data_IF_405787871306
#
_entry.id   IF_405787871306
#
_cell.length_a   1.000
_cell.length_b   1.000
_cell.length_c   1.000
_cell.angle_alpha   90.00
_cell.angle_beta   90.00
_cell.angle_gamma   90.00
#
_symmetry.space_group_name_H-M   'P 1'
#
loop_
_entity.id
_entity.type
_entity.pdbx_description
1 polymer ?
#
# COMPACT_ATOMS: atom_id res chain seq x y z
N UNK A 1 10.65 1.35 -10.79
CA UNK A 1 10.78 0.44 -11.63
C UNK A 1 11.24 1.74 -13.33
N UNK A 2 10.21 2.09 -13.92
CA UNK A 2 10.71 2.86 -14.95
C UNK A 2 11.83 4.45 -14.93
N UNK A 3 11.80 4.16 -13.42
CA UNK A 3 12.52 5.98 -12.48
C UNK A 3 13.60 5.52 -12.27
N UNK A 4 14.12 4.42 -12.59
CA UNK A 4 15.68 4.20 -12.17
C UNK A 4 16.15 3.80 -13.17
N UNK A 5 15.82 3.47 -14.33
CA UNK A 5 16.74 3.24 -15.19
C UNK A 5 17.82 2.12 -15.69
N UNK A 6 17.50 1.12 -14.46
CA UNK A 6 18.04 0.02 -14.05
C UNK A 6 17.72 -1.24 -15.16
N UNK A 7 16.57 -1.29 -15.32
CA UNK A 7 16.08 -2.48 -16.30
C UNK A 7 16.41 -2.34 -17.87
N UNK A 8 16.89 -3.05 -18.94
CA UNK A 8 16.58 -2.87 -20.09
C UNK A 8 15.75 -3.73 -20.76
N UNK A 9 14.63 -3.33 -21.09
CA UNK A 9 12.96 -4.42 -21.84
C UNK A 9 13.38 -4.89 -22.57
N UNK A 10 14.62 -4.69 -23.53
CA UNK A 10 14.64 -4.97 -25.08
C UNK A 10 15.37 -6.58 -24.72
N UNK A 11 15.09 -7.21 -23.71
CA UNK A 11 16.06 -9.09 -23.37
C UNK A 11 14.66 -9.89 -23.19
N UNK A 12 13.33 -8.96 -23.57
CA UNK A 12 12.46 -9.66 -22.99
C UNK A 12 11.12 -9.80 -24.21
N UNK A 13 10.65 -10.53 -24.50
CA UNK A 13 9.65 -10.92 -25.52
C UNK A 13 7.85 -10.63 -24.71
N UNK A 14 7.90 -10.18 -23.62
CA UNK A 14 6.55 -9.64 -22.96
C UNK A 14 7.25 -9.06 -21.83
N UNK A 15 6.31 -8.09 -22.11
CA UNK A 15 6.32 -7.00 -20.33
C UNK A 15 5.01 -6.49 -20.07
N UNK A 16 4.96 -7.28 -18.86
CA UNK A 16 3.49 -7.21 -18.53
C UNK A 16 3.27 -5.90 -17.00
N UNK A 17 2.39 -4.81 -17.39
CA UNK A 17 2.12 -4.19 -16.81
C UNK A 17 0.98 -3.92 -15.67
N UNK A 18 1.00 -4.71 -14.32
CA UNK A 18 -0.24 -4.99 -13.71
C UNK A 18 -0.65 -3.51 -13.22
N UNK A 19 -1.93 -3.30 -12.48
CA UNK A 19 -2.58 -1.66 -12.29
C UNK A 19 -2.26 -0.92 -12.81
N UNK A 20 -2.47 -1.14 -14.17
CA UNK A 20 -2.14 0.16 -14.93
C UNK A 20 -3.23 1.33 -14.81
N UNK A 21 -4.81 1.34 -14.19
CA UNK A 21 -5.30 2.63 -13.86
C UNK A 21 -4.61 3.04 -13.13
N UNK A 22 -4.05 2.89 -12.02
CA UNK A 22 -2.88 3.83 -11.29
C UNK A 22 -1.94 4.10 -12.06
N UNK A 23 -1.69 4.51 -13.18
CA UNK A 23 -0.07 4.66 -13.69
C UNK A 23 -0.32 5.83 -14.84
N UNK A 24 0.38 6.84 -14.90
CA UNK A 24 0.11 8.23 -15.45
C UNK A 24 0.74 8.17 -16.48
N UNK A 25 0.24 9.21 -17.39
CA UNK A 25 0.33 9.21 -19.11
C UNK A 25 1.53 9.39 -19.67
N UNK A 26 2.38 9.93 -18.13
CA UNK A 26 3.93 10.28 -18.66
C UNK A 26 4.98 9.08 -18.27
N UNK A 27 4.38 8.29 -17.19
CA UNK A 27 5.21 7.11 -17.13
C UNK A 27 4.73 5.83 -17.90
N UNK A 28 3.65 5.63 -17.98
CA UNK A 28 3.19 4.54 -19.68
C UNK A 28 3.83 4.92 -20.75
N UNK A 29 4.03 6.03 -21.11
CA UNK A 29 5.18 7.09 -22.35
C UNK A 29 6.15 6.21 -22.57
N UNK A 30 6.83 6.32 -21.38
CA UNK A 30 7.96 5.91 -20.64
C UNK A 30 8.25 4.26 -20.97
N UNK A 31 7.38 3.40 -20.46
CA UNK A 31 7.44 1.99 -20.48
C UNK A 31 7.13 1.84 -22.17
N UNK A 32 6.39 2.18 -22.65
CA UNK A 32 6.20 2.11 -24.47
C UNK A 32 7.40 2.21 -25.26
N UNK A 33 7.97 3.20 -24.51
CA UNK A 33 9.11 3.53 -25.24
C UNK A 33 10.05 2.40 -24.96
N UNK A 34 10.12 2.20 -23.80
CA UNK A 34 11.33 1.21 -23.21
C UNK A 34 11.09 -0.23 -23.67
N UNK A 35 9.97 -0.28 -24.01
CA UNK A 35 9.35 -2.07 -24.84
C UNK A 35 10.00 -2.51 -25.74
N UNK A 36 10.30 -1.63 -26.57
CA UNK A 36 10.94 -1.57 -28.15
C UNK A 36 10.05 -2.52 -28.75
N UNK A 37 10.40 -3.67 -29.35
CA UNK A 37 9.56 -4.53 -29.77
C UNK A 37 8.70 -5.82 -29.05
N UNK A 38 8.55 -5.82 -27.44
CA UNK A 38 8.38 -6.60 -26.74
C UNK A 38 6.50 -6.55 -26.72
N UNK A 39 5.89 -8.17 -26.33
CA UNK A 39 4.40 -7.30 -26.47
C UNK A 39 3.98 -7.02 -24.87
N UNK A 40 3.27 -6.01 -25.20
CA UNK A 40 2.72 -5.42 -23.71
C UNK A 40 1.26 -6.25 -23.53
N UNK A 41 1.30 -6.65 -22.31
CA UNK A 41 0.12 -6.99 -21.46
C UNK A 41 -0.24 -6.24 -20.42
N UNK A 42 -1.28 -5.28 -20.94
CA UNK A 42 -1.42 -4.08 -19.87
C UNK A 42 -2.32 -4.27 -18.83
N UNK A 43 -2.93 -4.90 -17.47
CA UNK A 43 -3.53 -5.21 -16.91
C UNK A 43 -4.14 -4.51 -15.66
N UNK A 44 -5.23 -4.12 -15.45
CA UNK A 44 -6.30 -2.90 -14.70
C UNK A 44 -7.54 -2.89 -14.73
N UNK A 45 -8.21 -2.42 -13.78
CA UNK A 45 -9.65 -1.75 -13.45
C UNK A 45 -10.04 -0.34 -13.65
N UNK A 46 -10.82 0.01 -14.83
CA UNK A 46 -11.39 1.35 -14.98
C UNK A 46 -12.24 1.91 -14.13
N UNK A 47 -12.76 0.90 -13.38
CA UNK A 47 -14.00 1.22 -12.04
C UNK A 47 -12.93 1.65 -10.69
N UNK A 48 -11.35 1.00 -10.71
CA UNK A 48 -10.80 1.43 -9.52
C UNK A 48 -10.47 3.11 -9.33
N UNK A 49 -9.56 3.29 -8.31
CA UNK A 49 -9.03 4.61 -8.28
C UNK A 49 -8.28 5.10 -9.63
N UNK A 50 -8.53 6.28 -10.22
CA UNK A 50 -7.35 6.73 -11.05
C UNK A 50 -6.22 6.99 -10.71
N UNK A 51 -5.20 7.26 -11.74
CA UNK A 51 -3.54 7.59 -11.27
C UNK A 51 -3.91 9.16 -10.62
N UNK A 52 -3.37 9.64 -9.21
CA UNK A 52 -2.99 10.91 -8.40
C UNK A 52 -2.33 11.67 -9.73
N UNK A 53 -2.45 12.09 -10.54
CA UNK A 53 -1.74 13.04 -11.49
C UNK A 53 -3.09 12.99 -12.76
N UNK A 54 -2.36 13.53 -14.06
CA UNK A 54 -2.90 13.63 -15.20
C UNK A 54 -2.69 12.38 -15.78
N UNK A 55 -3.83 11.66 -16.37
CA UNK A 55 -3.75 10.45 -16.74
C UNK A 55 -4.97 9.58 -16.85
N UNK A 56 -5.74 9.08 -17.71
CA UNK A 56 -7.01 8.45 -17.89
C UNK A 56 -6.85 7.10 -19.43
N UNK A 57 -5.50 7.41 -19.47
CA UNK A 57 -5.26 6.53 -20.53
C UNK A 57 -5.52 5.28 -20.89
N UNK A 58 -5.80 4.77 -19.77
CA UNK A 58 -5.85 3.07 -19.73
C UNK A 58 -7.87 2.97 -19.76
N UNK A 59 -8.39 3.99 -19.34
CA UNK A 59 -9.86 3.60 -19.78
C UNK A 59 -10.10 4.22 -21.16
N UNK A 60 -9.05 5.18 -22.19
CA UNK A 60 -9.22 5.16 -23.28
C UNK A 60 -8.77 4.19 -23.89
N UNK A 61 -7.76 3.94 -23.81
CA UNK A 61 -6.91 2.86 -24.80
C UNK A 61 -7.81 1.60 -25.34
N UNK A 62 -8.54 1.45 -24.53
CA UNK A 62 -9.95 0.32 -25.37
C UNK A 62 -10.88 0.52 -25.71
N UNK A 63 -11.01 1.92 -26.38
CA UNK A 63 -11.47 2.13 -27.55
C UNK A 63 -10.83 2.33 -28.70
N UNK A 64 -9.32 2.34 -28.88
CA UNK A 64 -8.19 2.67 -29.34
C UNK A 64 -7.90 1.34 -30.31
N UNK A 65 -7.45 0.40 -29.72
CA UNK A 65 -7.77 -0.84 -29.52
C UNK A 65 -8.66 -2.00 -29.80
N UNK A 66 -7.95 -2.33 -31.09
CA UNK A 66 -9.03 -3.82 -31.60
C UNK A 66 -9.61 -4.88 -30.64
N UNK A 67 -11.02 -4.70 -30.28
CA UNK A 67 -11.75 -6.03 -29.82
C UNK A 67 -11.03 -7.20 -29.42
N UNK A 68 -10.39 -7.83 -30.36
CA UNK A 68 -9.54 -9.00 -29.87
C UNK A 68 -8.25 -8.82 -29.39
N UNK A 69 -8.00 -7.88 -28.87
CA UNK A 69 -6.66 -7.47 -28.09
C UNK A 69 -7.31 -6.84 -26.43
N UNK A 70 -8.79 -6.62 -26.36
CA UNK A 70 -9.35 -6.39 -25.42
C UNK A 70 -10.14 -7.52 -24.43
N UNK A 71 -9.57 -8.03 -23.23
CA UNK A 71 -10.21 -9.29 -22.78
C UNK A 71 -10.75 -8.39 -21.45
N UNK A 72 -12.30 -8.95 -20.83
CA UNK A 72 -12.63 -8.37 -19.31
C UNK A 72 -12.68 -9.91 -18.43
N UNK A 73 -12.01 -9.82 -17.51
CA UNK A 73 -12.27 -11.29 -16.50
C UNK A 73 -13.66 -10.36 -15.74
N UNK A 74 -14.56 -11.11 -15.75
CA UNK A 74 -15.90 -11.12 -15.57
C UNK A 74 -16.42 -12.09 -13.85
N UNK A 75 -15.57 -13.02 -13.93
CA UNK A 75 -15.82 -13.79 -12.60
C UNK A 75 -14.88 -13.37 -11.18
N UNK A 76 -15.74 -12.83 -10.07
CA UNK A 76 -14.94 -12.88 -8.94
C UNK A 76 -14.75 -13.71 -8.56
N UNK A 77 -13.08 -13.86 -7.73
CA UNK A 77 -12.78 -15.12 -7.37
C UNK A 77 -12.34 -14.66 -5.69
N UNK A 78 -12.15 -13.83 -5.04
CA UNK A 78 -11.85 -13.08 -4.25
C UNK A 78 -12.71 -13.14 -2.98
N UNK A 79 -13.64 -13.27 -3.04
CA UNK A 79 -15.08 -13.42 -1.82
C UNK A 79 -15.91 -14.70 -2.29
N UNK A 80 -16.37 -15.70 -1.64
CA UNK A 80 -17.53 -16.28 -1.57
C UNK A 80 -18.29 -15.70 -1.31
N UNK A 81 -18.75 -14.59 -0.29
CA UNK A 81 -19.89 -14.10 -0.27
C UNK A 81 -20.81 -13.47 -1.49
N UNK A 82 -21.91 -13.86 -1.85
CA UNK A 82 -22.73 -13.48 -2.66
C UNK A 82 -23.47 -12.45 -2.52
N UNK A 83 -23.60 -11.97 -1.42
CA UNK A 83 -24.06 -10.39 -1.15
C UNK A 83 -23.06 -9.15 -1.39
N UNK A 84 -21.95 -9.80 -0.90
CA UNK A 84 -20.67 -8.53 -1.26
C UNK A 84 -20.58 -8.41 -3.25
N UNK A 85 -20.67 -9.33 -3.45
CA UNK A 85 -20.26 -9.89 -4.90
C UNK A 85 -21.68 -8.86 -5.63
N UNK A 86 -22.46 -9.12 -4.78
CA UNK A 86 -24.19 -8.41 -5.85
C UNK A 86 -23.83 -6.50 -5.40
N UNK A 87 -23.24 -6.28 -4.08
CA UNK A 87 -23.17 -4.97 -3.69
C UNK A 87 -22.00 -4.22 -4.76
N UNK A 88 -20.67 -5.28 -4.74
CA UNK A 88 -19.55 -4.42 -6.00
C UNK A 88 -20.20 -4.43 -7.32
N UNK A 89 -20.94 -5.24 -7.64
CA UNK A 89 -21.35 -5.19 -9.18
C UNK A 89 -22.69 -3.94 -9.16
N UNK A 90 -23.48 -4.05 -8.33
CA UNK A 90 -24.62 -3.08 -8.31
C UNK A 90 -23.36 -1.35 -8.12
N UNK A 91 -22.39 -1.32 -7.26
CA UNK A 91 -21.46 -0.21 -7.39
C UNK A 91 -20.81 -0.26 -8.68
N UNK A 92 -20.44 -1.39 -9.21
CA UNK A 92 -19.49 -1.04 -10.55
C UNK A 92 -21.09 -0.47 -11.75
N UNK A 93 -21.55 -1.15 -11.91
CA UNK A 93 -23.02 -0.35 -12.67
C UNK A 93 -23.40 0.49 -12.18
N UNK A 94 -22.59 1.44 -11.78
CA UNK A 94 -23.35 3.23 -11.42
C UNK A 94 -24.28 3.26 -12.77
N UNK A 95 -25.34 3.38 -12.81
CA UNK A 95 -25.94 3.96 -13.71
C UNK A 95 -26.46 5.08 -12.63
N UNK A 96 -26.45 6.69 -13.54
CA UNK A 96 -26.47 8.22 -13.13
C UNK A 96 -27.67 8.15 -11.55
N UNK A 97 -28.21 7.30 -10.84
CA UNK A 97 -29.01 7.41 -9.71
C UNK A 97 -28.69 6.94 -8.43
N UNK A 98 -28.69 8.19 -7.93
CA UNK A 98 -28.37 8.04 -6.32
C UNK A 98 -28.73 7.15 -5.59
N UNK A 99 -29.43 6.30 -6.16
CA UNK A 99 -30.10 5.01 -5.63
C UNK A 99 -28.83 3.92 -5.04
N UNK A 100 -27.79 3.56 -5.85
CA UNK A 100 -26.41 3.06 -4.89
C UNK A 100 -26.07 3.51 -4.05
N UNK A 101 -26.01 5.10 -3.92
CA UNK A 101 -25.64 5.37 -2.27
C UNK A 101 -26.66 5.18 -1.67
N UNK A 102 -28.11 5.27 -1.64
CA UNK A 102 -29.18 4.90 -0.85
C UNK A 102 -29.69 3.54 -0.60
N UNK A 103 -28.95 2.70 -1.63
CA UNK A 103 -29.07 0.89 -1.24
C UNK A 103 -27.68 0.59 -0.24
N UNK A 104 -26.60 1.62 -0.70
CA UNK A 104 -25.42 1.23 0.16
C UNK A 104 -25.93 1.52 2.18
N UNK A 105 -25.96 2.88 2.00
CA UNK A 105 -26.62 3.41 3.51
C UNK A 105 -27.35 2.09 3.87
N UNK A 106 -28.31 1.63 3.18
CA UNK A 106 -29.78 0.76 3.78
C UNK A 106 -28.93 -0.27 3.95
N UNK A 107 -27.95 -0.85 3.54
CA UNK A 107 -27.64 -2.05 3.41
C UNK A 107 -27.02 -2.61 5.02
N UNK A 108 -27.17 -3.73 4.57
CA UNK A 108 -26.38 -4.34 6.12
C UNK A 108 -24.89 -3.95 6.48
N UNK A 109 -24.03 -3.47 5.65
CA UNK A 109 -22.60 -3.50 5.53
C UNK A 109 -22.84 -1.89 5.93
N UNK A 110 -23.85 -1.02 5.87
CA UNK A 110 -23.62 0.48 6.51
C UNK A 110 -24.09 0.06 8.22
N UNK A 111 -23.20 1.31 8.61
CA UNK A 111 -23.90 1.49 9.98
C UNK A 111 -23.47 3.22 10.47
N UNK A 112 -24.22 3.14 11.25
CA UNK A 112 -23.83 4.73 12.32
C UNK A 112 -22.20 4.48 12.62
N UNK A 113 -21.93 5.73 12.71
CA UNK A 113 -20.15 5.81 13.07
C UNK A 113 -20.45 6.06 14.65
N UNK A 114 -20.26 5.07 15.52
CA UNK A 114 -20.32 4.60 16.79
C UNK A 114 -18.42 4.33 16.95
N UNK A 115 -18.65 3.92 18.48
CA UNK A 115 -17.35 3.20 19.22
C UNK A 115 -17.01 1.90 18.33
N UNK A 116 -18.06 1.10 17.40
CA UNK A 116 -17.71 -0.11 17.32
C UNK A 116 -16.78 -0.07 16.13
N UNK A 117 -16.81 0.88 14.87
CA UNK A 117 -15.47 1.05 14.67
C UNK A 117 -13.97 0.77 14.28
N UNK A 118 -13.69 0.75 16.34
CA UNK A 118 -12.65 0.67 16.51
C UNK A 118 -12.31 -0.65 17.44
N UNK A 119 -13.79 -1.56 17.31
CA UNK A 119 -13.66 -2.81 17.89
C UNK A 119 -13.04 -3.89 16.54
N UNK A 120 -11.91 -3.60 17.05
CA UNK A 120 -11.29 -4.58 15.57
C UNK A 120 -12.10 -6.30 15.52
N UNK A 121 -12.29 -7.12 14.00
CA UNK A 121 -13.17 -8.24 14.17
C UNK A 121 -12.12 -9.32 13.35
N UNK A 122 -11.05 -8.86 13.30
CA UNK A 122 -9.75 -9.71 12.53
C UNK A 122 -8.29 -9.10 12.80
N UNK A 123 -7.48 -9.85 12.94
CA UNK A 123 -5.84 -9.54 13.05
C UNK A 123 -5.94 -8.73 11.71
N UNK A 124 -6.49 -9.00 10.65
CA UNK A 124 -5.88 -8.17 9.62
C UNK A 124 -6.67 -7.60 9.07
N UNK A 125 -7.04 -6.61 10.15
CA UNK A 125 -8.34 -5.60 9.83
C UNK A 125 -7.38 -4.15 9.45
N UNK A 126 -8.39 -3.73 8.35
CA UNK A 126 -7.78 -2.12 8.27
C UNK A 126 -8.88 -1.09 7.82
N UNK A 127 -9.10 0.18 8.37
CA UNK A 127 -9.99 1.31 8.10
C UNK A 127 -9.29 2.43 7.22
N UNK A 128 -10.26 2.14 6.07
CA UNK A 128 -9.95 2.81 4.95
C UNK A 128 -11.17 4.51 5.32
N UNK A 129 -10.20 5.22 5.38
CA UNK A 129 -10.39 6.63 5.53
C UNK A 129 -10.25 7.81 4.16
N UNK A 130 -10.95 8.45 4.02
CA UNK A 130 -10.92 9.51 2.73
C UNK A 130 -10.12 11.19 3.11
N UNK A 131 -9.89 11.30 4.19
CA UNK A 131 -9.42 12.51 4.59
C UNK A 131 -8.07 11.94 5.58
N UNK A 132 -7.06 12.96 5.85
CA UNK A 132 -6.00 12.87 6.50
C UNK A 132 -6.56 13.90 7.96
N UNK A 133 -7.15 14.57 7.45
CA UNK A 133 -7.55 15.58 8.73
C UNK A 133 -8.90 15.73 9.15
N UNK A 134 -9.53 15.64 10.64
CA UNK A 134 -11.11 15.98 10.92
C UNK A 134 -10.96 14.81 12.17
N UNK A 135 -12.33 14.84 12.63
CA UNK A 135 -12.72 13.95 13.60
C UNK A 135 -12.74 12.51 13.46
N UNK A 136 -13.23 11.75 12.10
CA UNK A 136 -12.66 10.62 11.67
C UNK A 136 -11.80 10.74 10.80
N UNK A 137 -10.45 11.21 10.24
CA UNK A 137 -9.88 11.43 9.71
C UNK A 137 -8.66 10.46 10.08
N UNK A 138 -7.94 9.69 9.14
CA UNK A 138 -6.53 8.94 8.99
C UNK A 138 -5.88 9.16 10.40
N UNK A 139 -5.53 10.24 10.66
CA UNK A 139 -4.23 10.34 11.62
C UNK A 139 -4.93 10.56 12.91
N UNK A 140 -6.52 10.88 13.05
CA UNK A 140 -6.86 10.74 14.44
C UNK A 140 -7.25 9.19 14.76
N UNK A 141 -7.46 8.77 13.83
CA UNK A 141 -8.24 6.97 13.53
C UNK A 141 -6.83 6.41 14.20
N UNK A 142 -6.10 6.54 13.27
CA UNK A 142 -4.03 5.71 13.98
C UNK A 142 -4.25 5.98 15.09
N UNK A 143 -4.27 7.64 15.62
CA UNK A 143 -3.71 7.89 17.46
C UNK A 143 -4.70 7.65 18.15
N UNK A 144 -5.63 7.02 17.90
CA UNK A 144 -7.03 6.50 18.56
C UNK A 144 -6.69 5.01 19.24
N UNK A 145 -6.63 4.69 17.92
CA UNK A 145 -6.11 3.06 17.79
C UNK A 145 -4.76 2.34 18.38
N UNK A 146 -3.85 3.34 18.00
CA UNK A 146 -2.81 3.27 19.33
C UNK A 146 -2.57 3.55 20.55
N UNK A 147 -3.98 4.27 20.85
CA UNK A 147 -3.58 4.59 22.56
C UNK A 147 -4.06 3.13 22.88
N UNK A 148 -5.01 2.12 22.58
CA UNK A 148 -5.30 0.91 22.62
C UNK A 148 -4.34 0.07 22.87
N UNK A 149 -3.04 0.53 22.18
CA UNK A 149 -2.01 -0.35 22.30
C UNK A 149 -1.14 -0.18 23.76
N UNK A 150 -1.25 -0.93 24.61
CA UNK A 150 -0.49 -0.56 25.97
C UNK A 150 0.75 -0.95 25.54
N UNK A 151 2.05 -1.62 24.94
CA UNK A 151 2.97 -1.37 25.26
C UNK A 151 3.61 0.42 24.76
N UNK A 152 4.74 -0.01 25.39
CA UNK A 152 5.53 1.27 25.92
C UNK A 152 5.79 2.02 24.47
N UNK A 153 5.75 3.39 24.55
CA UNK A 153 5.47 4.62 23.24
C UNK A 153 7.40 4.83 22.73
N UNK A 154 7.72 4.29 21.90
CA UNK A 154 8.80 5.23 21.45
C UNK A 154 8.62 6.24 20.44
N UNK A 155 9.42 7.40 20.77
CA UNK A 155 8.88 8.59 19.83
C UNK A 155 10.44 9.01 18.91
N UNK A 156 9.79 9.24 17.74
CA UNK A 156 11.03 9.91 16.95
C UNK A 156 10.45 10.67 15.87
N UNK A 157 11.05 11.88 16.52
CA UNK A 157 10.68 13.44 16.48
C UNK A 157 8.94 13.37 16.57
N UNK A 158 8.48 13.68 15.36
CA UNK A 158 6.87 13.91 15.97
C UNK A 158 6.15 12.44 16.24
N UNK A 159 7.05 11.70 15.40
CA UNK A 159 6.30 10.22 15.43
C UNK A 159 6.48 9.77 16.79
N UNK A 160 5.23 8.98 16.99
CA UNK A 160 5.16 8.00 17.48
C UNK A 160 4.65 6.20 17.21
N UNK A 161 5.77 5.38 18.06
CA UNK A 161 5.95 3.90 17.35
C UNK A 161 6.30 3.65 18.89
N UNK A 162 4.81 1.99 18.57
CA UNK A 162 4.63 0.82 19.64
C UNK A 162 4.98 -0.34 19.03
N UNK A 163 5.82 -1.15 20.25
CA UNK A 163 6.00 -2.67 19.36
C UNK A 163 4.50 -3.39 19.40
N UNK A 164 3.79 -4.06 18.28
CA UNK A 164 2.62 -4.51 17.92
C UNK A 164 1.96 -3.56 17.13
N UNK A 165 2.32 -2.08 16.68
CA UNK A 165 1.77 -1.53 15.61
C UNK A 165 1.82 -2.09 14.49
N UNK A 166 0.54 -1.78 13.78
CA UNK A 166 0.80 -2.58 12.29
C UNK A 166 1.69 -1.29 11.83
N UNK A 167 2.05 -1.81 10.97
CA UNK A 167 3.07 -0.60 9.82
C UNK A 167 2.78 -0.99 7.86
N UNK A 168 2.24 0.31 7.24
CA UNK A 168 2.65 0.04 5.74
C UNK A 168 3.78 0.81 5.44
N UNK A 169 4.65 0.17 5.21
CA UNK A 169 6.11 0.85 4.13
C UNK A 169 5.81 1.71 3.08
N UNK A 170 6.25 2.89 2.80
CA UNK A 170 5.75 4.10 2.36
C UNK A 170 6.99 5.18 1.66
N UNK A 171 8.27 4.09 1.62
CA UNK A 171 9.65 4.78 0.90
C UNK A 171 10.27 3.09 0.64
N UNK A 172 10.28 3.18 -0.81
CA UNK A 172 10.69 2.28 -1.48
C UNK A 172 12.75 2.91 -2.16
N UNK A 173 13.01 3.65 -1.79
CA UNK A 173 14.22 4.90 -1.53
C UNK A 173 15.16 4.24 -0.53
N UNK A 174 15.01 3.90 0.63
CA UNK A 174 15.91 3.21 1.49
C UNK A 174 16.54 2.07 1.32
N UNK A 175 15.33 0.92 0.94
CA UNK A 175 15.66 -0.47 0.76
C UNK A 175 14.81 -1.05 -0.30
N UNK A 176 16.04 -1.73 -1.22
CA UNK A 176 15.09 -1.74 -2.84
C UNK A 176 14.33 -3.09 -2.29
N UNK A 177 14.86 -3.58 -1.94
CA UNK A 177 14.00 -5.02 -1.70
C UNK A 177 12.17 -4.71 -0.87
N UNK A 178 11.84 -3.69 -0.15
CA UNK A 178 11.01 -2.75 0.27
C UNK A 178 10.33 -1.90 -0.56
N UNK A 179 9.55 -2.15 -1.02
CA UNK A 179 8.52 -1.16 -2.00
C UNK A 179 7.58 -0.84 -0.87
N UNK A 180 6.42 0.14 -1.45
CA UNK A 180 5.27 1.16 -1.47
C UNK A 180 4.10 0.04 -1.06
N UNK A 181 3.60 0.31 -0.10
CA UNK A 181 2.45 -0.66 0.46
C UNK A 181 2.81 -1.53 0.97
N UNK A 182 4.26 -2.37 1.19
CA UNK A 182 4.12 -3.53 2.00
C UNK A 182 3.30 -3.53 3.84
N UNK A 183 2.79 -4.83 3.27
CA UNK A 183 2.35 -4.60 5.28
C UNK A 183 3.25 -5.17 6.15
N UNK A 184 2.85 -4.80 7.54
CA UNK A 184 3.78 -5.24 8.08
C UNK A 184 3.39 -5.29 9.54
N UNK A 185 3.87 -5.43 10.65
CA UNK A 185 4.14 -5.03 12.27
C UNK A 185 5.55 -4.86 12.74
N UNK A 186 5.25 -4.17 14.07
CA UNK A 186 6.63 -3.65 14.72
C UNK A 186 7.07 -5.18 15.78
N UNK A 187 7.62 -5.69 15.87
CA UNK A 187 7.96 -7.09 16.95
C UNK A 187 9.16 -6.47 17.76
N UNK A 188 9.70 -5.54 17.49
CA UNK A 188 10.60 -4.65 18.53
C UNK A 188 11.19 -3.75 18.16
N UNK A 189 11.19 -2.88 19.53
CA UNK A 189 12.24 -1.35 19.32
C UNK A 189 12.77 -1.39 20.18
N UNK A 190 14.60 -1.51 19.92
CA UNK A 190 15.67 -1.11 20.81
C UNK A 190 15.81 0.12 20.96
N UNK A 191 15.33 1.21 21.69
CA UNK A 191 15.73 2.46 21.88
C UNK A 191 16.96 3.06 22.26
N UNK A 192 17.89 4.03 21.88
CA UNK A 192 19.46 4.44 22.41
C UNK A 192 19.27 5.85 22.24
N UNK A 193 19.77 6.68 23.14
CA UNK A 193 20.44 7.84 22.11
C UNK A 193 20.79 8.19 21.39
N UNK A 194 21.86 7.38 20.12
CA UNK A 194 21.95 7.71 18.95
C UNK A 194 21.07 7.22 17.97
N UNK A 195 20.18 5.96 18.05
CA UNK A 195 19.46 5.45 17.08
C UNK A 195 18.31 4.51 17.68
N UNK A 196 17.26 4.53 16.78
CA UNK A 196 16.45 3.10 16.99
C UNK A 196 16.53 1.89 16.36
N UNK A 197 16.71 1.00 16.65
CA UNK A 197 16.49 -0.24 15.94
C UNK A 197 15.03 -1.08 15.99
N UNK A 198 14.25 -1.39 14.84
CA UNK A 198 13.23 -1.84 14.49
C UNK A 198 13.58 -3.33 14.21
N UNK A 199 13.23 -4.40 14.90
CA UNK A 199 12.52 -5.21 14.08
C UNK A 199 11.15 -5.24 13.56
N UNK A 200 11.12 -5.82 12.47
CA UNK A 200 9.36 -5.84 11.88
C UNK A 200 9.29 -7.03 11.09
N UNK A 201 8.06 -7.78 11.30
CA UNK A 201 7.60 -8.49 10.17
C UNK A 201 7.06 -8.05 9.44
N UNK A 202 7.30 -8.49 7.61
CA UNK A 202 6.77 -7.99 6.60
C UNK A 202 5.87 -9.43 6.14
N UNK A 203 4.84 -8.84 5.86
CA UNK A 203 3.47 -9.95 5.40
C UNK A 203 4.00 -10.22 4.34
N UNK A 204 5.51 -10.75 3.60
CA UNK A 204 5.47 -11.34 2.52
C UNK A 204 6.72 -12.27 2.70
N UNK A 205 7.09 -12.88 1.82
CA UNK A 205 7.88 -13.91 1.53
C UNK A 205 8.97 -13.04 0.80
N UNK A 206 10.29 -12.69 1.53
CA UNK A 206 11.45 -12.22 1.13
C UNK A 206 12.82 -12.83 0.92
N UNK A 207 13.29 -12.83 -0.52
CA UNK A 207 14.65 -13.64 -0.95
C UNK A 207 15.67 -13.55 0.59
N UNK A 208 16.21 -14.06 1.21
CA UNK A 208 17.43 -13.79 2.06
C UNK A 208 18.31 -13.18 1.16
N UNK A 209 18.96 -14.03 0.11
CA UNK A 209 20.10 -12.76 -0.57
C UNK A 209 19.94 -11.67 -0.49
N UNK A 210 18.69 -11.03 -1.02
CA UNK A 210 18.32 -10.10 -1.59
C UNK A 210 18.46 -9.03 -0.40
N UNK A 211 17.81 -9.45 0.61
CA UNK A 211 17.80 -8.65 1.91
C UNK A 211 19.24 -8.87 2.26
N UNK A 212 19.54 -9.85 2.45
CA UNK A 212 21.57 -9.31 3.00
C UNK A 212 22.17 -8.28 1.86
N UNK A 213 21.46 -7.94 0.71
CA UNK A 213 22.60 -7.77 -0.36
C UNK A 213 21.68 -5.98 -0.39
N UNK A 214 20.75 -5.83 0.52
CA UNK A 214 20.46 -4.29 1.24
C UNK A 214 20.94 -3.88 2.13
N UNK A 215 22.09 -2.52 1.55
CA UNK A 215 22.29 -2.37 3.05
C UNK A 215 22.06 -1.46 4.15
N UNK A 216 22.16 -2.02 5.31
CA UNK A 216 21.30 -1.58 6.32
C UNK A 216 20.35 -2.30 6.59
N UNK A 217 19.83 -3.16 5.90
CA UNK A 217 18.93 -3.85 6.14
C UNK A 217 19.58 -5.63 6.47
N UNK A 218 18.83 -5.85 7.84
CA UNK A 218 19.01 -7.14 8.63
C UNK A 218 17.98 -8.11 7.92
N UNK A 219 18.21 -9.03 7.93
CA UNK A 219 18.01 -10.53 7.57
C UNK A 219 17.75 -11.57 9.32
N UNK A 220 16.38 -11.58 9.36
CA UNK A 220 16.26 -12.27 11.23
C UNK A 220 15.96 -13.39 11.13
N UNK A 221 15.29 -13.68 10.18
CA UNK A 221 14.50 -15.20 9.59
C UNK A 221 12.84 -15.04 8.87
N UNK A 222 12.20 -16.31 8.22
CA UNK A 222 11.15 -16.77 8.26
C UNK A 222 10.43 -17.11 8.96
N UNK A 223 8.76 -16.72 9.40
CA UNK A 223 7.92 -17.34 9.69
C UNK A 223 6.24 -17.46 9.04
N UNK A 224 6.05 -18.71 8.89
CA UNK A 224 4.22 -18.32 8.30
C UNK A 224 4.16 -17.80 7.45
N UNK A 225 5.34 -17.67 6.38
CA UNK A 225 4.93 -17.03 4.94
C UNK A 225 4.99 -15.60 5.55
N UNK A 226 6.21 -15.21 6.35
CA UNK A 226 6.49 -14.12 6.60
C UNK A 226 7.85 -13.57 6.61
N UNK A 227 8.40 -12.42 6.64
CA UNK A 227 9.69 -12.69 6.61
C UNK A 227 10.60 -11.13 7.83
N UNK A 228 10.89 -11.48 8.74
CA UNK A 228 11.37 -10.85 9.30
C UNK A 228 13.03 -10.09 9.29
N UNK A 229 12.69 -8.57 9.51
CA UNK A 229 13.98 -8.07 9.36
C UNK A 229 13.86 -6.76 10.19
N UNK A 230 15.24 -6.38 10.27
CA UNK A 230 16.25 -5.02 11.17
C UNK A 230 16.64 -4.29 10.74
N UNK A 231 16.55 -2.85 10.94
CA UNK A 231 17.09 -1.95 10.78
C UNK A 231 17.88 -0.67 12.15
N UNK A 232 18.35 0.11 11.37
CA UNK A 232 18.42 1.38 12.23
C UNK A 232 17.99 2.64 11.75
N UNK A 233 17.56 3.59 12.67
CA UNK A 233 16.79 5.41 12.46
C UNK A 233 18.11 6.16 13.44
N UNK A 234 18.93 6.65 12.76
CA UNK A 234 19.43 7.60 13.28
C UNK A 234 18.73 8.84 14.01
N UNK A 235 19.16 9.21 15.13
CA UNK A 235 18.45 10.21 15.81
C UNK A 235 18.81 11.41 15.43
N UNK A 236 20.16 11.36 15.48
CA UNK A 236 20.97 13.04 14.72
C UNK A 236 21.33 12.91 13.39
N UNK A 237 21.50 13.77 13.00
CA UNK A 237 21.98 13.82 11.52
C UNK A 237 23.58 14.13 11.87
N UNK A 238 24.25 13.40 11.09
CA UNK A 238 25.94 13.60 11.00
C UNK A 238 25.96 14.82 10.38
N UNK A 239 27.20 15.96 10.40
CA UNK A 239 27.02 16.99 10.05
C UNK A 239 28.43 16.80 9.10
N UNK A 240 28.30 16.09 7.76
CA UNK A 240 29.00 15.77 7.03
C UNK A 240 28.52 16.14 5.19
N UNK A 241 29.62 15.99 4.33
CA UNK A 241 29.34 16.69 3.03
C UNK A 241 28.82 15.28 2.23
N UNK A 242 28.15 14.45 2.32
CA UNK A 242 27.96 13.04 2.07
C UNK A 242 26.52 13.11 1.94
N UNK A 243 25.59 14.49 1.79
CA UNK A 243 24.46 14.96 2.24
C UNK A 243 23.09 13.73 1.75
N UNK A 244 23.02 13.20 1.03
CA UNK A 244 21.89 12.37 0.09
C UNK A 244 21.92 10.49 0.76
N UNK A 245 22.96 10.54 1.14
CA UNK A 245 23.04 8.73 1.96
C UNK A 245 22.52 9.07 3.20
N UNK A 246 22.98 9.98 4.31
CA UNK A 246 22.55 10.21 5.14
C UNK A 246 21.48 10.50 5.78
N UNK A 247 20.88 11.35 4.40
CA UNK A 247 19.19 11.57 4.80
C UNK A 247 18.58 10.46 4.86
N UNK A 248 18.50 9.39 4.53
CA UNK A 248 17.74 8.51 4.53
C UNK A 248 17.73 7.12 5.62
N UNK A 249 18.77 7.46 6.37
CA UNK A 249 19.03 6.89 7.58
C UNK A 249 18.24 7.22 8.36
N UNK A 250 17.96 8.77 8.45
CA UNK A 250 17.29 9.45 9.58
C UNK A 250 15.37 9.11 9.01
N UNK A 251 14.94 8.73 7.70
CA UNK A 251 13.18 8.17 7.73
C UNK A 251 13.28 7.27 8.15
N UNK A 252 11.91 7.15 8.87
CA UNK A 252 11.29 6.02 9.06
C UNK A 252 10.93 5.34 7.88
N UNK A 253 10.67 4.30 7.65
CA UNK A 253 10.55 3.97 5.64
C UNK A 253 9.40 3.77 6.11
N UNK A 254 8.49 3.52 6.76
CA UNK A 254 6.82 3.57 7.32
C UNK A 254 5.77 4.27 7.78
N UNK A 255 4.87 4.35 8.05
CA UNK A 255 3.63 4.71 8.63
C UNK A 255 3.41 3.67 9.54
N UNK A 256 2.46 4.25 10.54
CA UNK A 256 1.38 3.20 11.11
C UNK A 256 0.26 3.35 10.35
N UNK A 257 -0.71 1.97 10.84
CA UNK A 257 -1.67 1.22 9.50
C UNK A 257 -2.70 0.78 10.18
N UNK A 258 -3.22 1.49 11.02
CA UNK A 258 -4.14 0.96 11.89
C UNK A 258 -5.26 1.75 10.46
N UNK A 259 -5.20 2.63 10.42
CA UNK A 259 -6.03 3.47 9.19
C UNK A 259 -5.52 3.42 8.30
N UNK A 260 -5.55 3.70 7.00
CA UNK A 260 -5.01 4.52 5.61
C UNK A 260 -5.65 4.77 4.74
N UNK A 261 -5.51 5.58 3.76
CA UNK A 261 -5.82 6.30 2.68
C UNK A 261 -6.77 5.44 2.09
N UNK A 262 -7.80 5.32 1.29
CA UNK A 262 -8.22 4.56 0.00
C UNK A 262 -6.62 4.17 -1.45
N UNK A 263 -6.37 5.23 -1.45
CA UNK A 263 -5.26 5.11 -2.42
C UNK A 263 -4.08 4.30 -1.74
N UNK A 264 -3.94 3.87 -0.55
CA UNK A 264 -2.82 3.19 -0.18
C UNK A 264 -3.14 1.65 -0.07
N UNK A 265 -4.10 1.49 0.44
CA UNK A 265 -5.09 0.60 0.27
C UNK A 265 -5.24 -0.34 -0.97
N UNK A 266 -5.08 0.50 -2.21
CA UNK A 266 -5.46 -0.21 -3.66
C UNK A 266 -4.15 -1.18 -4.00
N UNK A 267 -4.22 -2.27 -4.50
CA UNK A 267 -3.59 -3.57 -4.53
C UNK A 267 -3.17 -4.68 -3.02
N UNK A 268 -3.82 -3.94 -2.03
CA UNK A 268 -3.84 -4.94 -0.81
C UNK A 268 -5.12 -5.39 -0.37
N UNK A 269 -5.03 -6.61 0.18
CA UNK A 269 -5.75 -7.44 0.47
C UNK A 269 -6.19 -7.71 2.01
N UNK A 270 -7.54 -7.75 2.60
CA UNK A 270 -7.60 -7.97 3.90
C UNK A 270 -8.73 -8.48 4.39
N UNK A 271 -8.63 -9.39 5.63
CA UNK A 271 -9.66 -9.90 5.74
C UNK A 271 -11.32 -9.41 6.50
N UNK A 272 -10.81 -7.82 6.96
CA UNK A 272 -11.67 -6.92 7.43
C UNK A 272 -11.35 -5.55 6.78
N UNK A 273 -12.01 -4.90 6.32
CA UNK A 273 -12.24 -3.35 6.17
C UNK A 273 -13.39 -3.15 6.62
N UNK A 274 -13.52 -1.85 7.34
CA UNK A 274 -14.11 -0.69 7.36
C UNK A 274 -13.98 0.65 7.08
N UNK A 275 -14.72 1.16 6.35
CA UNK A 275 -14.83 2.80 5.34
C UNK A 275 -15.50 3.60 6.01
N UNK A 276 -15.10 4.64 6.48
CA UNK A 276 -15.11 5.67 7.20
C UNK A 276 -15.48 7.01 5.99
N UNK A 277 -16.79 7.31 5.45
CA UNK A 277 -16.99 7.84 4.84
C UNK A 277 -17.48 9.27 5.75
#
# INVERSE_FOLDING_TARGET
FVRSGWYETSNYDLVVVDECSTVKNEDILKVINRAGDAALLLVGDTYQIEAIGFGNWFSIIRNVLPDRCCHELTIPHRSPDEQLQRLWEEVRNMDDDNIVLEKMVRSDYSHPIDSDIFDSKSDDEIILCLNYNGLYGLNNINRLLQLNNSNPAVDIGVWRFKVGDPILFNDSGRFSVLYNNMKGRILSIQDSTESVYFTVEIDALLDELEVLCCNGLDYIGNDGGKTQVGFNINRTKPYSSDEERTTMEHIVPFQIAYAVSIHKAQGLEYDSVKIVI
#
